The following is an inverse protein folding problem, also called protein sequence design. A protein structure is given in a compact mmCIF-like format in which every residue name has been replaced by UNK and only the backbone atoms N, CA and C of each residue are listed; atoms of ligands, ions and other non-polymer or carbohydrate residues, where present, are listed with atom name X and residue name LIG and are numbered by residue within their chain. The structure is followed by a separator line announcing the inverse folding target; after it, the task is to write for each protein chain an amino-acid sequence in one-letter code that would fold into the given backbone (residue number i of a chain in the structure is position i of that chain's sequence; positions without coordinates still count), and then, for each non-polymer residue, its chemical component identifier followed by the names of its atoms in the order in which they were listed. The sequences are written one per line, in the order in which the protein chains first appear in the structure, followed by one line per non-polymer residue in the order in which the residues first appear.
data_IF_057075844085
#
_entry.id   IF_057075844085
#
_cell.length_a   1.000
_cell.length_b   1.000
_cell.length_c   1.000
_cell.angle_alpha   90.00
_cell.angle_beta   90.00
_cell.angle_gamma   90.00
#
_symmetry.space_group_name_H-M   'P 1'
#
loop_
_entity.id
_entity.type
_entity.pdbx_description
1 polymer ?
#
# COMPACT_ATOMS: atom_id res chain seq x y z
N UNK A 1 -8.89 25.15 -14.52
CA UNK A 1 -9.85 26.32 -15.67
C UNK A 1 -10.54 24.94 -16.62
N UNK A 2 -9.90 23.71 -16.97
CA UNK A 2 -10.53 22.48 -17.41
C UNK A 2 -11.80 22.14 -17.44
N UNK A 3 -12.01 22.01 -16.00
CA UNK A 3 -13.13 20.71 -15.44
C UNK A 3 -14.04 21.95 -15.11
N UNK A 4 -14.48 23.37 -15.25
CA UNK A 4 -15.63 24.02 -15.23
C UNK A 4 -16.34 23.77 -15.73
N UNK A 5 -16.58 23.10 -16.95
CA UNK A 5 -17.59 22.56 -18.12
C UNK A 5 -18.12 21.01 -17.91
N UNK A 6 -17.46 20.49 -17.07
CA UNK A 6 -18.22 19.20 -16.56
C UNK A 6 -19.76 19.29 -15.89
N UNK A 7 -20.28 18.47 -15.92
CA UNK A 7 -21.43 17.79 -15.02
C UNK A 7 -21.14 17.63 -13.61
N UNK A 8 -19.98 16.42 -13.85
CA UNK A 8 -19.69 15.62 -12.32
C UNK A 8 -18.29 15.48 -12.31
N UNK A 9 -17.57 15.65 -11.13
CA UNK A 9 -16.10 15.03 -11.02
C UNK A 9 -16.34 13.86 -10.22
N UNK A 10 -15.32 12.76 -10.37
CA UNK A 10 -14.99 11.80 -9.66
C UNK A 10 -13.58 11.97 -9.21
N UNK A 11 -13.70 11.83 -7.87
CA UNK A 11 -12.37 11.77 -6.96
C UNK A 11 -12.39 10.36 -6.64
N UNK A 12 -11.11 9.64 -6.76
CA UNK A 12 -11.00 7.98 -6.32
C UNK A 12 -10.09 8.01 -4.93
N UNK A 13 -9.99 8.80 -4.16
CA UNK A 13 -10.32 9.37 -3.17
C UNK A 13 -10.94 9.94 -2.24
N UNK A 14 -11.43 10.22 -1.20
CA UNK A 14 -12.49 11.12 -0.42
C UNK A 14 -11.46 12.27 -0.19
N UNK A 15 -10.05 12.40 -0.10
CA UNK A 15 -9.52 13.81 -0.41
C UNK A 15 -9.67 14.55 -1.52
N UNK A 16 -9.51 14.00 -2.80
CA UNK A 16 -9.72 14.59 -3.82
C UNK A 16 -11.27 15.03 -3.77
N UNK A 17 -12.05 14.22 -3.40
CA UNK A 17 -13.66 15.23 -3.95
C UNK A 17 -13.86 15.74 -2.80
N UNK A 18 -13.29 15.63 -1.51
CA UNK A 18 -13.09 17.03 -0.41
C UNK A 18 -12.56 18.41 -1.13
N UNK A 19 -11.57 18.09 -1.66
CA UNK A 19 -10.79 19.33 -2.27
C UNK A 19 -11.31 19.86 -3.23
N UNK A 20 -11.85 18.89 -4.33
CA UNK A 20 -13.13 19.67 -5.18
C UNK A 20 -13.80 20.16 -5.07
N UNK A 21 -14.33 20.23 -3.68
CA UNK A 21 -15.41 20.97 -2.89
C UNK A 21 -14.57 22.10 -2.44
N UNK A 22 -13.70 22.19 -1.87
CA UNK A 22 -13.00 22.97 -1.61
C UNK A 22 -12.01 24.06 -2.45
N UNK A 23 -12.48 23.69 -3.47
CA UNK A 23 -12.30 24.24 -4.92
C UNK A 23 -13.71 25.11 -5.68
N UNK A 24 -14.56 25.01 -4.86
CA UNK A 24 -16.24 25.30 -5.27
C UNK A 24 -16.67 24.65 -5.95
N UNK A 25 -16.01 23.58 -6.00
CA UNK A 25 -17.38 22.23 -6.99
C UNK A 25 -18.39 22.42 -5.71
N UNK A 26 -20.13 22.32 -6.54
CA UNK A 26 -21.24 21.71 -5.46
C UNK A 26 -20.82 20.13 -5.15
N UNK A 27 -21.63 20.36 -3.71
CA UNK A 27 -21.12 18.63 -3.48
C UNK A 27 -21.69 17.76 -3.72
N UNK A 28 -22.81 17.80 -4.29
CA UNK A 28 -23.46 17.06 -5.86
C UNK A 28 -23.04 17.27 -6.80
N UNK A 29 -22.05 17.73 -6.80
CA UNK A 29 -21.34 17.27 -8.45
C UNK A 29 -19.92 16.53 -7.95
N UNK A 30 -19.70 16.27 -7.04
CA UNK A 30 -18.15 16.17 -6.65
C UNK A 30 -18.37 14.64 -6.00
N UNK A 31 -18.10 14.01 -6.47
CA UNK A 31 -17.71 12.41 -6.20
C UNK A 31 -16.61 11.25 -5.57
N UNK A 32 -17.00 10.56 -4.93
CA UNK A 32 -16.30 9.53 -4.64
C UNK A 32 -16.43 8.30 -4.84
N UNK A 33 -15.73 7.55 -5.85
CA UNK A 33 -15.60 6.42 -6.97
C UNK A 33 -13.84 5.45 -6.25
N UNK A 34 -14.06 4.94 -5.46
CA UNK A 34 -12.41 4.17 -5.07
C UNK A 34 -11.97 3.28 -6.72
N UNK A 35 -11.06 2.87 -6.94
CA UNK A 35 -10.62 1.95 -7.41
C UNK A 35 -10.79 0.55 -6.97
N UNK A 36 -11.42 -0.05 -7.72
CA UNK A 36 -11.26 -2.02 -7.15
C UNK A 36 -9.78 -2.83 -7.01
N UNK A 37 -9.52 -3.78 -6.54
CA UNK A 37 -8.64 -4.56 -6.59
C UNK A 37 -9.00 -6.02 -6.56
N UNK A 38 -8.41 -6.75 -7.74
CA UNK A 38 -9.19 -8.20 -8.12
C UNK A 38 -9.57 -8.84 -6.56
N UNK A 39 -10.84 -10.08 -6.39
CA UNK A 39 -10.78 -10.61 -5.11
C UNK A 39 -9.78 -11.88 -5.43
N UNK A 40 -8.72 -12.27 -6.64
CA UNK A 40 -8.39 -13.18 -6.32
C UNK A 40 -7.45 -13.77 -6.14
N UNK A 41 -7.30 -14.34 -5.06
CA UNK A 41 -6.38 -15.26 -4.19
C UNK A 41 -5.01 -15.73 -4.75
N UNK A 42 -3.82 -15.27 -5.02
CA UNK A 42 -2.66 -15.86 -5.43
C UNK A 42 -1.67 -16.88 -4.57
N UNK A 43 -1.55 -18.14 -5.38
CA UNK A 43 -0.83 -18.30 -4.52
C UNK A 43 0.83 -17.94 -3.92
N UNK A 44 1.15 -18.26 -3.19
CA UNK A 44 2.87 -17.60 -2.51
C UNK A 44 3.79 -17.76 -3.81
N UNK A 45 4.63 -17.45 -4.12
CA UNK A 45 5.61 -17.39 -4.98
C UNK A 45 6.98 -18.24 -3.47
N UNK A 46 7.55 -19.11 -4.12
CA UNK A 46 8.57 -19.72 -3.29
C UNK A 46 9.84 -19.13 -2.80
N UNK A 47 9.93 -18.75 -1.46
CA UNK A 47 10.82 -17.85 -0.91
C UNK A 47 12.74 -17.90 -1.35
N UNK A 48 12.49 -19.28 -1.72
CA UNK A 48 13.46 -19.88 -1.95
C UNK A 48 14.10 -19.37 -3.46
N UNK A 49 12.85 -19.07 -4.43
CA UNK A 49 13.30 -18.20 -5.75
C UNK A 49 14.13 -17.16 -5.65
N UNK A 50 14.39 -16.56 -4.45
CA UNK A 50 15.00 -14.84 -4.01
C UNK A 50 15.63 -15.21 -3.25
N UNK A 51 16.54 -16.51 -2.83
CA UNK A 51 17.65 -16.72 -1.97
C UNK A 51 17.04 -16.37 -0.95
N UNK A 52 15.55 -16.16 -0.55
CA UNK A 52 14.93 -16.49 1.06
C UNK A 52 14.35 -17.26 1.89
N UNK A 53 15.43 -17.85 2.81
CA UNK A 53 14.75 -19.32 3.70
C UNK A 53 13.31 -18.83 3.73
N UNK A 54 12.55 -20.16 3.92
CA UNK A 54 11.07 -20.22 4.31
C UNK A 54 10.80 -19.93 5.43
N UNK A 55 11.68 -20.11 6.49
CA UNK A 55 11.58 -19.91 7.97
C UNK A 55 12.23 -18.51 8.42
N UNK A 56 12.40 -17.69 7.47
CA UNK A 56 12.82 -16.41 7.16
C UNK A 56 11.47 -14.91 7.74
N UNK A 57 11.51 -13.79 8.91
CA UNK A 57 10.62 -12.81 8.27
C UNK A 57 10.65 -12.34 7.61
N UNK A 58 9.73 -11.98 6.50
CA UNK A 58 9.88 -11.18 5.06
C UNK A 58 8.88 -9.78 4.92
N UNK A 59 9.58 -9.29 5.13
CA UNK A 59 8.97 -7.76 4.83
C UNK A 59 8.80 -7.38 2.81
N UNK A 60 7.52 -7.06 2.36
CA UNK A 60 7.63 -6.94 0.82
C UNK A 60 7.24 -5.02 1.35
N UNK A 61 7.97 -4.04 0.32
CA UNK A 61 7.67 -3.15 -0.64
C UNK A 61 7.72 -3.29 -2.24
N UNK A 62 6.39 -2.67 -2.25
CA UNK A 62 5.91 -2.44 -3.77
C UNK A 62 5.67 -0.88 -4.44
N UNK A 63 6.14 -0.71 -5.70
CA UNK A 63 5.94 0.50 -5.92
C UNK A 63 7.25 0.60 -7.23
N UNK A 64 7.14 2.30 -7.79
CA UNK A 64 8.52 2.18 -8.39
C UNK A 64 9.90 3.32 -7.66
N UNK A 65 10.73 2.88 -7.88
CA UNK A 65 12.01 3.14 -7.31
C UNK A 65 12.40 4.47 -6.99
N UNK A 66 11.62 5.53 -6.93
CA UNK A 66 10.95 7.08 -7.09
C UNK A 66 11.30 7.73 -5.56
N UNK A 67 11.62 9.02 -5.40
CA UNK A 67 11.82 9.52 -3.99
C UNK A 67 10.05 9.70 -3.37
N UNK A 68 9.01 9.83 -3.88
CA UNK A 68 7.98 9.69 -3.38
C UNK A 68 8.02 8.43 -3.04
N UNK A 69 8.34 7.38 -2.95
CA UNK A 69 8.24 5.80 -2.63
C UNK A 69 9.05 5.61 -1.18
N UNK A 70 9.64 6.11 -0.90
CA UNK A 70 10.71 6.46 0.31
C UNK A 70 11.42 5.02 0.40
N UNK A 71 11.65 3.84 -0.56
CA UNK A 71 12.50 3.04 -0.23
C UNK A 71 13.53 3.44 0.47
N UNK A 72 14.51 4.40 0.56
CA UNK A 72 15.70 4.54 1.46
C UNK A 72 15.40 4.60 2.86
N UNK A 73 14.06 5.14 3.29
CA UNK A 73 13.27 5.06 4.50
C UNK A 73 13.37 3.55 5.05
N UNK A 74 12.82 2.58 3.91
CA UNK A 74 12.97 1.25 4.70
C UNK A 74 14.09 0.82 4.64
N UNK A 75 14.80 0.32 3.67
CA UNK A 75 15.92 -0.06 3.74
C UNK A 75 16.78 0.63 5.46
N UNK A 76 16.97 2.18 5.78
CA UNK A 76 17.38 2.70 7.10
C UNK A 76 16.34 1.87 8.25
N UNK A 77 15.09 1.26 8.03
CA UNK A 77 14.29 0.41 9.14
C UNK A 77 14.98 -0.90 9.26
N UNK A 78 15.19 -1.59 8.17
CA UNK A 78 15.84 -2.85 7.86
C UNK A 78 16.93 -3.09 8.48
N UNK A 79 17.61 -2.11 8.53
CA UNK A 79 19.45 -1.99 9.28
C UNK A 79 19.22 -2.45 10.81
N UNK A 80 18.26 -2.07 11.47
CA UNK A 80 17.84 -2.38 13.00
C UNK A 80 17.36 -3.98 12.44
N UNK A 81 16.90 -4.10 11.96
CA UNK A 81 16.28 -5.63 12.11
C UNK A 81 17.40 -6.86 11.49
N UNK A 82 18.18 -7.04 12.20
CA UNK A 82 19.46 -8.59 11.58
C UNK A 82 18.46 -9.71 11.04
N UNK A 83 17.52 -10.26 11.14
CA UNK A 83 16.84 -11.60 10.95
C UNK A 83 16.40 -11.14 10.22
N UNK A 84 15.34 -9.99 9.89
CA UNK A 84 14.40 -9.79 8.63
C UNK A 84 15.22 -9.95 7.37
N UNK A 85 14.86 -10.28 6.36
CA UNK A 85 14.79 -10.52 4.63
C UNK A 85 13.74 -9.10 4.11
N UNK A 86 14.11 -8.50 3.31
CA UNK A 86 13.63 -7.46 2.79
C UNK A 86 13.69 -7.60 1.12
N UNK A 87 12.10 -8.03 0.94
CA UNK A 87 11.89 -7.74 -1.03
C UNK A 87 11.80 -6.43 -1.34
N UNK A 88 11.89 -5.85 -1.99
CA UNK A 88 11.53 -4.36 -2.96
C UNK A 88 11.45 -5.11 -4.46
N UNK A 89 10.17 -4.84 -4.68
CA UNK A 89 9.50 -5.06 -6.34
C UNK A 89 9.25 -3.70 -6.91
N UNK A 90 10.06 -3.35 -7.78
CA UNK A 90 9.43 -2.57 -9.18
C UNK A 90 11.00 -1.96 -9.45
N UNK A 91 10.80 -0.68 -10.00
CA UNK A 91 11.69 -0.29 -10.77
C UNK A 91 11.45 0.90 -11.06
N UNK A 92 12.57 1.83 -11.18
CA UNK A 92 13.16 3.64 -11.13
C UNK A 92 14.45 4.00 -11.42
N UNK A 93 14.60 5.45 -11.61
CA UNK A 93 15.57 6.40 -11.38
C UNK A 93 16.12 5.78 -10.23
N UNK A 94 16.01 5.31 -8.65
CA UNK A 94 16.61 5.21 -7.60
C UNK A 94 17.21 4.15 -7.19
N UNK A 95 17.24 3.36 -8.22
CA UNK A 95 17.98 1.92 -8.29
C UNK A 95 19.01 1.92 -7.80
N UNK A 96 20.33 1.86 -8.45
CA UNK A 96 21.16 2.31 -8.23
C UNK A 96 21.62 2.85 -6.69
N UNK A 97 21.30 3.74 -6.43
CA UNK A 97 21.34 4.62 -5.07
C UNK A 97 20.93 3.69 -4.47
N UNK A 98 20.14 3.08 -4.52
CA UNK A 98 18.94 2.30 -3.11
C UNK A 98 20.27 0.76 -2.93
N UNK A 99 20.64 0.32 -3.86
CA UNK A 99 21.23 -0.58 -3.93
C UNK A 99 22.51 -0.67 -3.36
N UNK A 100 23.01 0.70 -3.32
CA UNK A 100 24.38 1.27 -2.81
C UNK A 100 24.14 1.66 -1.40
N UNK A 101 23.24 2.18 -0.80
CA UNK A 101 22.78 2.59 0.86
C UNK A 101 22.18 0.74 1.10
N UNK A 102 21.55 -0.11 0.55
CA UNK A 102 21.54 -1.19 1.24
C UNK A 102 22.73 -1.58 1.60
N UNK A 103 24.21 -1.72 0.58
CA UNK A 103 25.64 -1.82 0.62
C UNK A 103 26.34 -1.43 1.75
N UNK A 104 25.65 0.18 2.34
CA UNK A 104 26.57 1.10 2.80
C UNK A 104 25.97 0.53 4.34
N UNK A 105 24.81 0.36 4.31
CA UNK A 105 23.82 -0.41 6.01
C UNK A 105 24.10 -1.84 6.23
N UNK A 106 24.88 -2.39 5.08
CA UNK A 106 25.76 -3.71 5.43
C UNK A 106 23.54 -4.74 5.72
N UNK A 107 22.88 -4.21 4.54
CA UNK A 107 21.22 -5.19 4.25
C UNK A 107 21.24 -6.03 2.74
N UNK A 108 22.18 -5.21 2.25
CA UNK A 108 22.47 -5.98 0.76
C UNK A 108 22.14 -7.52 0.90
N UNK A 109 23.02 -8.56 1.88
CA UNK A 109 22.51 -9.83 1.91
C UNK A 109 21.22 -10.27 1.90
N UNK A 110 20.89 -9.61 2.35
CA UNK A 110 19.08 -9.75 3.30
C UNK A 110 18.16 -9.20 2.64
N UNK A 111 18.54 -8.05 1.03
CA UNK A 111 17.40 -7.21 0.94
C UNK A 111 17.75 -8.13 -0.83
N UNK A 112 16.42 -7.39 -1.75
CA UNK A 112 16.37 -8.40 -2.67
C UNK A 112 15.53 -6.93 -3.56
N UNK A 113 16.44 -6.59 -4.55
CA UNK A 113 15.62 -5.77 -6.01
C UNK A 113 15.25 -6.64 -6.83
N UNK A 114 13.92 -7.07 -6.67
CA UNK A 114 12.78 -7.95 -7.51
C UNK A 114 12.83 -7.62 -9.39
N UNK A 115 13.03 -5.89 -9.62
CA UNK A 115 12.72 -5.21 -10.57
C UNK A 115 11.27 -5.34 -10.90
N UNK A 116 10.76 -4.80 -11.64
CA UNK A 116 9.37 -4.88 -12.23
C UNK A 116 8.59 -6.25 -12.12
N UNK A 117 7.63 -6.38 -11.35
CA UNK A 117 6.99 -7.89 -11.21
C UNK A 117 5.50 -7.37 -11.83
N UNK A 118 5.14 -8.60 -12.13
CA UNK A 118 3.13 -8.51 -12.74
C UNK A 118 2.79 -9.28 -11.75
N UNK A 119 3.05 -10.54 -11.28
CA UNK A 119 3.13 -11.42 -10.43
C UNK A 119 2.90 -10.76 -8.49
N UNK A 120 2.86 -9.61 -8.30
CA UNK A 120 2.75 -8.58 -7.07
C UNK A 120 1.60 -9.52 -5.77
N UNK A 121 0.47 -10.00 -6.65
CA UNK A 121 -0.32 -10.85 -5.79
C UNK A 121 0.16 -11.54 -4.90
N UNK A 122 1.12 -12.45 -6.03
CA UNK A 122 2.04 -13.51 -5.50
C UNK A 122 3.41 -13.37 -4.32
N UNK A 123 3.45 -11.95 -4.34
CA UNK A 123 4.78 -11.63 -3.97
C UNK A 123 4.33 -11.18 -2.42
N UNK A 124 2.70 -10.62 -2.49
CA UNK A 124 2.36 -10.13 -1.32
C UNK A 124 2.11 -11.42 -0.51
N UNK A 125 0.93 -12.09 -0.76
CA UNK A 125 0.91 -13.94 -0.43
C UNK A 125 2.36 -14.34 0.30
N UNK A 126 3.49 -14.61 0.02
CA UNK A 126 4.51 -14.94 -0.14
C UNK A 126 4.87 -13.84 1.24
N UNK A 127 4.69 -12.77 1.30
CA UNK A 127 5.33 -12.06 2.34
C UNK A 127 4.34 -12.25 4.25
N UNK A 128 5.33 -11.80 5.16
CA UNK A 128 4.63 -11.60 6.59
C UNK A 128 3.87 -10.26 7.11
N UNK A 129 4.87 -9.36 6.00
CA UNK A 129 4.10 -8.07 6.28
C UNK A 129 4.37 -7.05 5.23
N UNK A 130 3.49 -6.47 4.30
CA UNK A 130 3.91 -5.29 3.74
C UNK A 130 3.93 -4.16 4.21
N UNK A 131 4.90 -3.35 3.77
CA UNK A 131 5.49 -2.27 4.10
C UNK A 131 5.27 -0.83 3.40
N UNK A 132 4.30 0.13 3.08
CA UNK A 132 4.00 0.95 2.32
C UNK A 132 5.02 2.36 2.96
N UNK A 133 5.87 2.83 2.39
CA UNK A 133 7.21 4.15 3.21
C UNK A 133 6.70 5.28 2.68
N UNK A 134 5.45 5.11 1.71
CA UNK A 134 5.68 6.14 0.75
C UNK A 134 5.86 7.83 1.64
N UNK A 135 6.41 8.63 0.99
CA UNK A 135 6.27 10.41 1.22
C UNK A 135 5.07 10.74 0.58
N UNK A 136 4.75 10.42 -0.51
CA UNK A 136 3.71 10.58 -1.20
C UNK A 136 2.80 9.66 -2.16
N UNK A 137 1.51 9.31 -1.34
CA UNK A 137 1.24 8.12 -2.09
C UNK A 137 -0.41 8.37 -2.05
N UNK A 138 -0.90 9.09 -3.42
CA UNK A 138 -2.43 9.79 -3.26
C UNK A 138 -3.52 8.54 -2.82
N UNK A 139 -3.37 7.61 -3.25
CA UNK A 139 -4.34 6.70 -3.27
C UNK A 139 -4.31 5.47 -2.63
N UNK A 140 -3.27 4.94 -2.29
CA UNK A 140 -2.77 3.93 -1.53
C UNK A 140 -3.17 2.57 -1.78
N UNK A 141 -3.05 2.67 -3.43
CA UNK A 141 -3.98 1.17 -3.78
C UNK A 141 -2.81 -0.28 -3.44
N UNK A 142 -1.49 0.32 -3.36
CA UNK A 142 -0.84 -1.03 -3.01
C UNK A 142 -1.17 -1.51 -1.13
N UNK A 143 -1.53 -0.85 -0.47
CA UNK A 143 -2.62 -0.91 0.64
C UNK A 143 -3.87 -1.81 0.46
N UNK A 144 -4.36 -1.61 -0.29
CA UNK A 144 -5.92 -2.27 -0.74
C UNK A 144 -5.42 -3.80 -1.63
N UNK A 145 -4.51 -3.70 -2.29
CA UNK A 145 -3.61 -5.10 -3.19
C UNK A 145 -3.19 -6.00 -2.09
N UNK A 146 -2.27 -5.47 -0.94
CA UNK A 146 -2.13 -6.11 0.54
C UNK A 146 -3.12 -6.76 1.19
N UNK A 147 -3.80 -5.63 1.39
CA UNK A 147 -5.41 -6.23 2.39
C UNK A 147 -6.32 -7.04 1.68
N UNK A 148 -6.22 -7.34 0.30
CA UNK A 148 -6.89 -8.48 -0.56
C UNK A 148 -6.05 -9.89 -0.64
N UNK A 149 -4.70 -9.98 -0.13
CA UNK A 149 -4.31 -11.18 -0.29
C UNK A 149 -4.55 -11.17 1.10
N UNK A 150 -4.95 -10.27 2.63
CA UNK A 150 -4.61 -10.87 4.10
C UNK A 150 -3.30 -10.39 4.40
N UNK A 151 -2.34 -9.61 4.00
CA UNK A 151 -1.09 -9.77 4.12
C UNK A 151 -1.42 -8.07 5.44
N UNK A 152 -0.89 -7.74 7.03
CA UNK A 152 -0.96 -7.33 7.68
C UNK A 152 0.18 -6.19 7.09
N UNK A 153 -0.25 -4.43 7.42
CA UNK A 153 0.03 -3.51 6.62
C UNK A 153 0.74 -2.67 7.66
N UNK A 154 2.04 -2.15 7.07
CA UNK A 154 2.33 -0.91 8.17
C UNK A 154 2.71 -0.11 6.90
N UNK A 155 2.66 1.28 7.29
CA UNK A 155 2.30 2.45 6.05
C UNK A 155 2.96 3.81 6.99
N UNK A 156 3.58 4.26 6.19
CA UNK A 156 4.03 6.29 6.54
C UNK A 156 2.65 6.39 6.29
N UNK A 157 2.17 7.55 7.42
CA UNK A 157 0.86 8.52 7.77
C UNK A 157 1.40 9.60 6.43
N UNK A 158 1.04 9.13 5.13
CA UNK A 158 0.70 10.25 4.16
C UNK A 158 -0.83 10.06 3.59
N UNK A 159 -1.12 10.85 2.32
CA UNK A 159 -2.18 10.74 2.30
C UNK A 159 -3.27 9.81 2.23
N UNK A 160 -3.10 8.88 0.78
CA UNK A 160 -4.26 7.45 0.96
C UNK A 160 -3.89 6.57 2.07
N UNK A 161 -2.61 6.16 2.52
CA UNK A 161 -2.49 5.23 4.03
C UNK A 161 -3.04 5.78 4.73
N UNK A 162 -2.91 7.42 5.08
CA UNK A 162 -3.70 8.18 6.06
C UNK A 162 -5.04 7.86 6.43
N UNK A 163 -5.27 7.91 5.07
CA UNK A 163 -7.37 7.76 5.18
C UNK A 163 -8.05 6.57 5.43
N UNK A 164 -7.05 5.82 4.40
CA UNK A 164 -7.74 4.03 4.82
C UNK A 164 -7.14 2.96 5.52
N UNK A 165 -6.03 3.63 6.43
CA UNK A 165 -5.37 2.70 7.65
C UNK A 165 -6.02 3.34 8.94
N UNK A 166 -7.11 2.45 9.17
CA UNK A 166 -7.71 3.04 10.98
C UNK A 166 -6.07 2.00 11.67
N UNK A 167 -5.32 3.17 12.69
CA UNK A 167 -4.29 2.85 13.18
C UNK A 167 -4.50 1.75 14.26
N UNK A 168 -3.93 0.19 14.39
CA UNK A 168 -3.59 -0.35 14.86
C UNK A 168 -4.93 -1.56 15.24
N UNK A 169 -5.74 -1.17 13.95
CA UNK A 169 -7.34 -1.74 13.46
C UNK A 169 -6.66 -2.89 11.94
N UNK A 170 -6.62 -1.79 11.09
CA UNK A 170 -6.71 -2.46 9.94
C UNK A 170 -4.97 -2.01 9.62
N UNK A 171 -4.38 -1.32 10.37
CA UNK A 171 -2.54 -1.45 9.91
C UNK A 171 -2.21 -0.79 10.98
N UNK A 172 -0.58 -0.48 10.64
CA UNK A 172 -0.40 0.51 11.64
C UNK A 172 0.36 1.63 10.78
N UNK A 173 0.13 2.84 10.89
CA UNK A 173 0.60 3.67 10.31
C UNK A 173 1.66 4.86 11.62
N UNK A 174 2.59 4.93 10.54
CA UNK A 174 4.26 5.61 11.53
C UNK A 174 4.29 7.15 10.90
N UNK A 175 4.94 7.12 11.37
CA UNK A 175 5.27 9.27 10.91
C UNK A 175 5.78 9.13 9.17
N UNK A 176 5.53 10.12 8.81
CA UNK A 176 6.77 9.64 7.11
C UNK A 176 8.45 10.46 7.53
N UNK A 177 9.02 9.51 6.74
CA UNK A 177 10.73 9.42 7.11
C UNK A 177 11.55 9.39 8.31
N UNK A 178 10.43 9.16 8.80
CA UNK A 178 10.60 7.96 10.55
C UNK A 178 11.27 6.59 10.28
N UNK A 179 12.35 6.22 9.90
CA UNK A 179 12.91 4.65 9.93
C UNK A 179 12.79 4.04 11.05
N UNK A 180 13.27 4.99 12.11
CA UNK A 180 13.36 4.38 13.47
C UNK A 180 11.97 3.81 14.04
N UNK A 181 11.14 4.38 13.87
CA UNK A 181 9.45 4.40 14.30
C UNK A 181 9.05 2.81 13.46
N UNK A 182 9.41 2.88 11.93
CA UNK A 182 9.32 2.17 11.04
C UNK A 182 9.66 0.80 11.48
N UNK A 183 10.99 0.63 12.35
CA UNK A 183 11.64 -0.17 11.87
C UNK A 183 11.06 -1.23 13.68
N UNK A 184 10.50 -0.23 14.41
CA UNK A 184 9.86 -0.18 15.63
C UNK A 184 8.60 -1.01 15.23
N UNK A 185 7.85 -0.60 14.59
CA UNK A 185 6.76 -1.12 13.82
C UNK A 185 6.71 -2.31 13.53
N UNK A 186 7.69 -2.59 12.32
CA UNK A 186 8.19 -4.16 11.84
C UNK A 186 8.42 -5.21 12.49
N UNK A 187 9.41 -4.87 13.84
CA UNK A 187 9.50 -5.75 14.89
C UNK A 187 8.29 -6.05 15.90
N UNK A 188 8.05 -5.21 16.45
CA UNK A 188 6.68 -5.42 17.17
C UNK A 188 5.31 -6.12 16.44
N UNK A 189 5.47 -6.10 15.29
CA UNK A 189 4.59 -6.36 14.61
C UNK A 189 4.68 -7.94 14.07
N UNK A 190 6.04 -8.50 13.90
CA UNK A 190 6.65 -9.93 13.79
C UNK A 190 6.67 -10.22 15.11
N UNK A 191 7.17 -9.68 16.31
CA UNK A 191 6.86 -10.83 17.32
C UNK A 191 5.13 -10.63 18.43
N UNK A 192 4.51 -10.02 17.99
CA UNK A 192 3.01 -10.04 18.64
C UNK A 192 2.21 -10.63 17.36
N UNK A 193 2.04 -12.19 17.39
CA UNK A 193 1.25 -12.68 16.65
C UNK A 193 -0.34 -12.51 16.70
N UNK A 194 -0.44 -12.16 17.42
CA UNK A 194 -1.76 -11.99 18.06
C UNK A 194 -2.10 -10.57 17.45
N UNK A 195 -1.81 -9.70 17.38
CA UNK A 195 -1.35 -8.34 16.74
C UNK A 195 -1.73 -8.41 15.07
N UNK A 196 -0.73 -8.95 14.53
CA UNK A 196 -0.36 -9.03 13.40
C UNK A 196 -1.54 -10.07 12.76
N UNK A 197 -1.95 -10.99 13.26
CA UNK A 197 -3.64 -11.63 12.88
C UNK A 197 -5.01 -10.99 12.93
N UNK A 198 -4.61 -9.74 13.85
CA UNK A 198 -5.98 -8.76 14.00
C UNK A 198 -6.02 -7.66 13.02
N UNK A 199 -5.01 -7.33 12.75
CA UNK A 199 -4.43 -6.31 11.48
C UNK A 199 -4.84 -7.09 9.98
N UNK A 200 -4.27 -8.11 9.99
CA UNK A 200 -4.27 -9.00 8.11
C UNK A 200 -6.00 -9.19 8.23
N UNK A 201 -6.90 -9.77 9.60
CA UNK A 201 -8.41 -9.66 9.31
C UNK A 201 -8.86 -8.74 9.16
N UNK A 202 -8.68 -8.05 10.01
CA UNK A 202 -9.30 -6.47 9.52
C UNK A 202 -9.56 -6.07 8.57
N UNK A 203 -7.84 -5.37 7.82
CA UNK A 203 -7.90 -5.29 6.52
C UNK A 203 -8.28 -5.77 5.64
N UNK A 204 -8.41 -7.25 5.58
CA UNK A 204 -9.23 -7.88 4.76
C UNK A 204 -10.29 -7.50 4.91
N UNK A 205 -10.82 -7.71 5.82
CA UNK A 205 -12.56 -7.03 5.78
C UNK A 205 -12.70 -6.00 5.62
N UNK A 206 -11.95 -4.93 6.11
CA UNK A 206 -11.87 -3.69 4.89
C UNK A 206 -11.68 -3.74 3.25
N UNK A 207 -11.00 -4.45 3.06
CA UNK A 207 -11.30 -4.79 1.52
C UNK A 207 -12.61 -5.01 1.08
N UNK A 208 -12.88 -6.33 1.74
CA UNK A 208 -14.31 -6.75 0.83
C UNK A 208 -15.29 -6.03 1.30
N UNK A 209 -15.40 -5.22 2.05
CA UNK A 209 -16.64 -4.00 2.38
C UNK A 209 -16.90 -3.00 1.55
N UNK A 210 -15.24 -2.61 0.97
CA UNK A 210 -15.44 -1.14 -0.10
C UNK A 210 -14.68 -1.51 -1.52
N UNK A 211 -13.81 -2.17 -1.31
CA UNK A 211 -12.64 -2.21 -2.53
C UNK A 211 -12.94 -3.47 -3.47
N UNK A 212 -13.65 -4.52 -3.37
CA UNK A 212 -14.32 -5.56 -4.26
C UNK A 212 -14.70 -5.13 -5.74
N UNK A 213 -14.24 -5.78 -7.01
CA UNK A 213 -15.06 -5.16 -8.03
C UNK A 213 -16.72 -5.40 -7.94
N UNK A 214 -16.87 -6.36 -7.23
CA UNK A 214 -18.44 -6.66 -7.22
C UNK A 214 -19.33 -4.82 -6.40
N UNK A 215 -18.61 -4.48 -5.58
CA UNK A 215 -18.99 -3.47 -4.87
C UNK A 215 -18.92 -2.01 -5.10
N UNK A 216 -17.50 -2.14 -6.04
CA UNK A 216 -16.86 -0.63 -6.49
C UNK A 216 -17.88 -0.56 -7.89
N UNK A 217 -18.32 -1.91 -9.20
CA UNK A 217 -18.67 -1.40 -10.08
C UNK A 217 -19.79 -1.41 -9.83
N UNK A 218 -21.02 -1.68 -8.63
CA UNK A 218 -22.52 -1.22 -7.73
C UNK A 218 -22.08 0.06 -8.30
N UNK A 219 -21.15 0.96 -7.06
CA UNK A 219 -21.27 1.97 -6.96
C UNK A 219 -21.27 3.02 -8.29
N UNK A 220 -20.72 2.69 -9.19
CA UNK A 220 -20.15 3.32 -10.48
C UNK A 220 -21.48 3.16 -11.12
N UNK A 221 -22.19 1.76 -11.55
CA UNK A 221 -23.73 1.83 -11.76
C UNK A 221 -24.76 2.47 -11.20
N UNK A 222 -24.73 2.44 -9.95
CA UNK A 222 -25.83 3.39 -9.32
C UNK A 222 -25.33 5.47 -9.57
N UNK A 223 -24.18 5.33 -9.23
CA UNK A 223 -23.80 6.68 -9.96
C UNK A 223 -24.58 6.88 -11.22
N UNK A 224 -23.86 6.01 -12.11
CA UNK A 224 -24.19 6.17 -13.76
C UNK A 224 -26.00 5.95 -13.94
N UNK A 225 -26.75 5.87 -13.34
CA UNK A 225 -28.38 5.92 -13.17
C UNK A 225 -28.53 7.19 -12.76
N UNK A 226 -28.16 7.43 -11.61
CA UNK A 226 -28.62 8.99 -10.69
C UNK A 226 -28.73 9.95 -11.72
N UNK A 227 -27.25 10.06 -12.36
CA UNK A 227 -27.02 11.12 -13.30
C UNK A 227 -27.94 11.26 -14.79
N UNK A 228 -28.45 9.95 -15.29
CA UNK A 228 -29.61 9.80 -16.18
C UNK A 228 -31.00 10.12 -15.75
N UNK A 229 -31.36 10.06 -14.32
CA UNK A 229 -32.54 10.29 -13.97
C UNK A 229 -32.55 12.01 -13.63
N UNK A 230 -31.21 12.65 -13.38
CA UNK A 230 -31.72 14.04 -13.44
C UNK A 230 -31.21 14.75 -14.99
N UNK A 231 -30.62 13.81 -15.74
CA UNK A 231 -30.72 14.72 -17.44
C UNK A 231 -31.90 14.91 -18.29
#
# INVERSE_FOLDING_TARGET
KYYQNCDHLIGNTKDIRDYLVGQGWEAEKAHYLPNFVSEEKADPVPRRQFFTPDGASLVLGLGRLHQNKAFDVLLDAASRLPSVYLWIAGDGPLKEELEKQAENLAVKPRTRFLGWREDTAALLAAADIFVCPSRHEPLGNVVIEAWAQGVPVIAADSYGPGTLIEHRETGILVPVDDSATMGRAIRNLLEDDTLRKHIAKNGHQAYQEAFTEKIVIKQYMDFLQSIQETA
#
